data_IF_489198938791
#
_entry.id   IF_489198938791
#
_cell.length_a   1.000
_cell.length_b   1.000
_cell.length_c   1.000
_cell.angle_alpha   90.00
_cell.angle_beta   90.00
_cell.angle_gamma   90.00
#
_symmetry.space_group_name_H-M   'P 1'
#
loop_
_entity.id
_entity.type
_entity.pdbx_description
1 polymer ?
#
# COMPACT_ATOMS: atom_id res chain seq x y z
N UNK A 1 14.98 -14.62 -16.18
CA UNK A 1 13.85 -14.52 -15.59
C UNK A 1 12.84 -13.15 -15.87
N UNK A 2 12.10 -13.95 -16.74
CA UNK A 2 12.15 -12.80 -18.19
C UNK A 2 10.63 -11.85 -17.37
N UNK A 3 10.55 -11.12 -18.20
CA UNK A 3 9.53 -9.59 -18.19
C UNK A 3 7.98 -10.29 -17.74
N UNK A 4 7.59 -11.53 -18.54
CA UNK A 4 6.83 -12.60 -18.75
C UNK A 4 5.95 -12.95 -17.30
N UNK A 5 7.18 -12.63 -16.09
CA UNK A 5 6.59 -13.63 -14.93
C UNK A 5 5.72 -11.72 -14.25
N UNK A 6 6.46 -10.94 -14.81
CA UNK A 6 5.82 -9.42 -14.12
C UNK A 6 4.17 -9.00 -14.90
N UNK A 7 4.34 -9.26 -16.13
CA UNK A 7 3.32 -9.61 -16.77
C UNK A 7 1.91 -10.71 -16.29
N UNK A 8 2.49 -11.60 -15.74
CA UNK A 8 1.67 -12.54 -15.21
C UNK A 8 0.66 -11.89 -13.93
N UNK A 9 1.86 -11.68 -13.36
CA UNK A 9 1.41 -10.48 -11.86
C UNK A 9 0.32 -9.49 -11.91
N UNK A 10 0.52 -8.81 -12.98
CA UNK A 10 -0.25 -7.41 -13.43
C UNK A 10 -1.30 -8.37 -13.81
N UNK A 11 -1.65 -9.29 -15.14
CA UNK A 11 -2.78 -9.57 -15.33
C UNK A 11 -3.92 -9.91 -14.58
N UNK A 12 -3.42 -10.92 -13.70
CA UNK A 12 -4.02 -11.47 -12.20
C UNK A 12 -4.45 -10.80 -11.13
N UNK A 13 -3.68 -9.82 -11.25
CA UNK A 13 -3.93 -8.28 -10.17
C UNK A 13 -4.57 -7.29 -10.19
N UNK A 14 -5.00 -7.01 -12.05
CA UNK A 14 -5.18 -5.88 -12.56
C UNK A 14 -4.74 -4.60 -12.28
N UNK A 15 -3.64 -4.66 -11.10
CA UNK A 15 -3.39 -3.68 -10.37
C UNK A 15 -2.23 -3.04 -11.88
N UNK A 16 -3.14 -0.91 -12.13
CA UNK A 16 -2.35 -0.36 -12.69
C UNK A 16 -1.30 0.35 -11.87
N UNK A 17 -1.07 0.22 -10.77
CA UNK A 17 0.34 0.51 -9.64
C UNK A 17 1.32 -0.63 -10.28
N UNK A 18 0.83 -1.77 -10.64
CA UNK A 18 2.07 -2.71 -10.68
C UNK A 18 2.54 -2.27 -12.22
N UNK A 19 1.83 -1.53 -13.24
CA UNK A 19 2.49 -1.58 -14.36
C UNK A 19 3.02 0.00 -14.31
N UNK A 20 2.46 0.53 -13.84
CA UNK A 20 3.69 2.36 -13.76
C UNK A 20 4.84 2.12 -12.57
N UNK A 21 4.88 0.88 -12.11
CA UNK A 21 5.99 0.20 -11.36
C UNK A 21 6.90 -0.30 -12.52
N UNK A 22 6.39 -1.48 -12.96
CA UNK A 22 7.01 -1.94 -14.50
C UNK A 22 7.89 -0.76 -14.85
N UNK A 23 7.28 0.12 -15.68
CA UNK A 23 8.30 1.10 -16.43
C UNK A 23 9.59 1.80 -15.24
N UNK A 24 8.85 1.82 -14.37
CA UNK A 24 9.76 2.72 -13.34
C UNK A 24 11.41 1.64 -12.96
N UNK A 25 11.27 0.21 -12.77
CA UNK A 25 12.64 -0.37 -12.81
C UNK A 25 12.57 -0.89 -13.92
N UNK A 26 12.18 -0.75 -15.33
CA UNK A 26 12.99 -1.01 -16.51
C UNK A 26 14.21 -0.70 -17.06
N UNK A 27 15.39 -1.66 -17.19
CA UNK A 27 16.36 -1.07 -17.36
C UNK A 27 16.61 -0.72 -18.80
N UNK A 28 18.16 0.13 -19.22
CA UNK A 28 18.59 0.24 -20.96
C UNK A 28 18.91 -1.50 -21.27
N UNK A 29 17.83 -2.01 -22.38
CA UNK A 29 17.35 -3.20 -23.10
C UNK A 29 16.24 -4.13 -23.00
N UNK A 30 15.20 -3.12 -21.70
CA UNK A 30 13.88 -3.77 -21.78
C UNK A 30 13.95 -4.79 -20.53
N UNK A 31 15.13 -5.28 -19.98
CA UNK A 31 15.07 -6.13 -18.91
C UNK A 31 14.64 -5.71 -17.38
N UNK A 32 13.76 -6.02 -16.43
CA UNK A 32 13.26 -5.82 -15.46
C UNK A 32 14.44 -6.44 -14.27
N UNK A 33 14.85 -5.48 -13.40
CA UNK A 33 15.49 -6.10 -12.40
C UNK A 33 14.54 -6.47 -10.79
N UNK A 34 14.24 -7.76 -10.90
CA UNK A 34 12.80 -8.02 -10.06
C UNK A 34 13.23 -7.88 -8.44
N UNK A 35 14.40 -8.36 -8.61
CA UNK A 35 15.07 -7.83 -7.00
C UNK A 35 14.70 -6.60 -6.50
N UNK A 36 14.96 -5.35 -7.72
CA UNK A 36 14.63 -3.96 -6.77
C UNK A 36 13.65 -3.77 -7.47
N UNK A 37 12.22 -4.23 -8.45
CA UNK A 37 11.08 -3.92 -8.55
C UNK A 37 10.16 -4.50 -6.83
N UNK A 38 10.83 -5.90 -6.34
CA UNK A 38 10.57 -6.24 -5.11
C UNK A 38 10.35 -5.65 -3.82
N UNK A 39 11.46 -4.62 -4.25
CA UNK A 39 12.45 -4.08 -2.87
C UNK A 39 11.26 -3.16 -3.29
N UNK A 40 11.01 -1.98 -3.87
CA UNK A 40 10.38 -1.24 -4.38
C UNK A 40 8.76 -1.17 -3.98
N UNK A 41 8.30 -2.18 -4.60
CA UNK A 41 7.21 -2.77 -3.54
C UNK A 41 7.00 -2.88 -2.69
N UNK A 42 7.80 -3.34 -1.60
CA UNK A 42 7.88 -3.58 0.00
C UNK A 42 7.98 -2.10 0.86
N UNK A 43 9.04 -1.47 0.01
CA UNK A 43 9.28 0.24 0.30
C UNK A 43 7.86 1.18 0.20
N UNK A 44 7.04 1.80 -0.63
CA UNK A 44 6.07 1.77 -0.96
C UNK A 44 5.29 1.07 -0.09
N UNK A 45 4.48 -0.05 0.05
CA UNK A 45 3.97 -0.48 1.23
C UNK A 45 4.12 -0.10 2.25
N UNK A 46 5.28 0.05 2.82
CA UNK A 46 5.35 0.66 3.97
C UNK A 46 5.28 2.00 4.19
N UNK A 47 5.63 3.18 2.97
CA UNK A 47 5.03 4.12 2.59
C UNK A 47 3.92 4.80 2.92
N UNK A 48 2.72 3.75 1.94
CA UNK A 48 1.66 3.66 2.36
C UNK A 48 0.84 3.25 3.18
N UNK A 49 1.16 2.34 4.60
CA UNK A 49 0.92 2.30 5.95
C UNK A 49 1.32 3.48 6.58
N UNK A 50 2.39 4.02 6.37
CA UNK A 50 2.77 5.39 7.43
C UNK A 50 2.25 6.67 6.94
N UNK A 51 1.85 6.50 5.98
CA UNK A 51 0.78 7.56 5.60
C UNK A 51 -0.39 7.77 6.10
N UNK A 52 -0.98 6.52 5.69
CA UNK A 52 -2.61 5.83 6.23
C UNK A 52 -2.47 6.27 7.99
N UNK A 53 -1.44 5.67 8.67
CA UNK A 53 -1.20 5.72 9.80
C UNK A 53 -1.42 7.58 11.17
N UNK A 54 -0.46 8.19 9.71
CA UNK A 54 -0.36 9.52 9.97
C UNK A 54 -1.93 10.49 10.13
N UNK A 55 -2.60 9.81 8.83
CA UNK A 55 -4.12 10.40 8.54
C UNK A 55 -4.78 10.01 9.19
N UNK A 56 -4.72 8.89 10.11
CA UNK A 56 -5.89 8.20 11.14
C UNK A 56 -5.39 8.89 12.71
N UNK A 57 -3.81 9.22 12.99
CA UNK A 57 -3.58 9.73 14.05
C UNK A 57 -4.07 10.66 14.26
N UNK A 58 -4.15 12.39 12.53
CA UNK A 58 -4.33 12.96 12.57
C UNK A 58 -5.94 13.45 13.22
N UNK A 59 -6.82 12.48 12.26
CA UNK A 59 -8.09 12.77 12.70
C UNK A 59 -8.82 12.32 14.05
N UNK A 60 -8.15 11.05 14.72
CA UNK A 60 -8.24 10.67 16.13
C UNK A 60 -8.01 12.05 17.15
N UNK A 61 -6.89 12.15 16.99
CA UNK A 61 -6.53 13.67 17.78
C UNK A 61 -7.33 14.89 17.76
N UNK A 62 -7.98 15.14 16.43
CA UNK A 62 -9.14 16.35 16.01
C UNK A 62 -10.18 15.99 16.83
N UNK A 63 -10.61 14.82 17.22
CA UNK A 63 -11.91 14.29 17.84
C UNK A 63 -11.45 13.55 19.06
N UNK A 64 -10.58 13.94 19.60
CA UNK A 64 -10.02 13.52 20.77
C UNK A 64 -10.27 12.23 21.67
N UNK A 65 -10.14 11.17 20.02
CA UNK A 65 -10.00 9.91 20.59
C UNK A 65 -8.70 9.21 20.86
N UNK A 66 -7.94 9.55 21.83
CA UNK A 66 -7.08 9.56 22.54
C UNK A 66 -6.67 7.65 22.91
N UNK A 67 -7.32 7.44 23.78
CA UNK A 67 -7.75 6.53 23.83
C UNK A 67 -7.96 4.95 22.62
N UNK A 68 -8.61 5.61 21.80
CA UNK A 68 -8.68 4.64 20.41
C UNK A 68 -7.06 4.96 19.69
N UNK A 69 -6.99 5.78 19.43
CA UNK A 69 -5.34 6.28 19.31
C UNK A 69 -4.62 4.91 19.90
N UNK A 70 -4.35 4.99 21.30
CA UNK A 70 -3.74 3.95 21.88
C UNK A 70 -3.63 2.56 21.71
N UNK A 71 -5.18 2.37 21.30
CA UNK A 71 -5.83 0.95 21.10
C UNK A 71 -5.19 0.73 19.70
N UNK A 72 -5.48 1.66 18.77
CA UNK A 72 -5.36 1.37 17.28
C UNK A 72 -3.76 1.41 17.38
N UNK A 73 -2.78 1.80 18.12
CA UNK A 73 -0.87 1.85 18.02
C UNK A 73 -0.94 0.00 18.08
N UNK A 74 -1.37 -0.27 18.88
CA UNK A 74 -1.25 -1.84 19.31
C UNK A 74 -2.21 -3.00 18.87
N UNK A 75 -3.05 -2.74 18.80
CA UNK A 75 -4.39 -3.44 17.81
C UNK A 75 -4.56 -3.47 16.46
N UNK A 76 -4.13 -4.22 15.77
CA UNK A 76 -3.89 -4.40 14.15
C UNK A 76 -5.36 -4.13 13.46
N UNK A 77 -6.33 -5.18 14.22
CA UNK A 77 -7.65 -5.09 14.28
C UNK A 77 -8.18 -3.92 13.95
N UNK A 78 -8.43 -3.35 15.21
CA UNK A 78 -8.90 -2.25 15.54
C UNK A 78 -8.60 -1.29 14.67
N UNK A 79 -6.42 -1.36 14.03
CA UNK A 79 -6.60 -0.22 13.17
C UNK A 79 -7.47 -0.04 11.81
N UNK A 80 -7.25 -1.45 11.58
CA UNK A 80 -8.48 -1.56 10.34
C UNK A 80 -9.71 -1.56 10.25
N UNK A 81 -10.22 -1.50 11.14
CA UNK A 81 -11.87 -1.21 11.72
C UNK A 81 -12.35 0.78 11.57
N UNK A 82 -11.06 1.35 12.33
CA UNK A 82 -10.82 2.73 12.02
C UNK A 82 -10.50 3.19 10.96
N UNK A 83 -9.69 2.74 9.96
CA UNK A 83 -9.41 3.04 8.79
C UNK A 83 -10.33 2.93 8.00
N UNK A 84 -11.30 2.10 8.07
CA UNK A 84 -12.20 1.63 7.94
C UNK A 84 -13.75 2.47 7.94
N UNK A 85 -13.81 3.13 9.18
CA UNK A 85 -14.59 3.87 9.56
C UNK A 85 -13.90 5.27 9.20
N UNK A 86 -12.47 6.15 8.80
CA UNK A 86 -12.72 7.18 8.70
C UNK A 86 -12.04 6.89 7.04
N UNK A 87 -12.45 5.79 6.24
CA UNK A 87 -12.20 6.16 4.37
C UNK A 87 -11.19 6.05 4.25
N UNK A 88 -9.75 5.58 5.00
CA UNK A 88 -8.04 6.28 5.31
C UNK A 88 -7.86 4.73 4.30
N UNK A 89 -7.71 4.17 3.31
CA UNK A 89 -6.95 3.13 2.93
C UNK A 89 -7.82 2.30 1.95
N UNK A 90 -7.46 2.83 0.85
CA UNK A 90 -8.30 2.14 -0.51
C UNK A 90 -9.91 2.20 -0.94
N UNK A 91 -10.23 2.86 -1.86
CA UNK A 91 -11.54 2.62 -2.01
C UNK A 91 -11.91 1.79 -3.02
N UNK A 92 -11.31 0.68 -3.73
CA UNK A 92 -11.95 -0.44 -4.31
C UNK A 92 -11.52 -1.55 -3.93
N UNK A 93 -12.87 -2.09 -3.03
CA UNK A 93 -13.73 -3.56 -3.21
C UNK A 93 -14.72 -3.60 -2.65
N UNK A 94 -15.62 -2.35 -3.59
CA UNK A 94 -16.95 -3.02 -3.57
C UNK A 94 -17.75 -3.07 -4.92
N UNK A 95 -16.92 -4.11 -5.81
CA UNK A 95 -17.97 -5.04 -6.75
C UNK A 95 -17.22 -6.11 -7.33
#
# INVERSE_FOLDING_TARGET
MDEDAYDVIIAMTGSSELEQMKETYREEGGTINMCEAIRGMVEQGVEQGMNQFAALTAELLKSSRTDDLLKAANDRQFREQLFREYGIGNKNNLH
#
